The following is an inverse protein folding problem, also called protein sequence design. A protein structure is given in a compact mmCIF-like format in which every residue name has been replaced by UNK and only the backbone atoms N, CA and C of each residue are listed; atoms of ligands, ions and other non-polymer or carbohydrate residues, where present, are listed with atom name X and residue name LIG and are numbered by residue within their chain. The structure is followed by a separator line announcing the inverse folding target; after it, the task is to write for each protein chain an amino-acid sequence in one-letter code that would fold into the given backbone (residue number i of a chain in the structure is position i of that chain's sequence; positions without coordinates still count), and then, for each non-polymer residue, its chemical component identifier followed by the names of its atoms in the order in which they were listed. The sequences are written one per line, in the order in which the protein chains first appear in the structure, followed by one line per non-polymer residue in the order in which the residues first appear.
data_IF_467596043385
#
_entry.id   IF_467596043385
#
_cell.length_a   1.000
_cell.length_b   1.000
_cell.length_c   1.000
_cell.angle_alpha   90.00
_cell.angle_beta   90.00
_cell.angle_gamma   90.00
#
_symmetry.space_group_name_H-M   'P 1'
#
loop_
_entity.id
_entity.type
_entity.pdbx_description
1 polymer ?
#
# COMPACT_ATOMS: atom_id res chain seq x y z
N UNK A 1 -31.96 22.78 -25.12
CA UNK A 1 -32.62 22.71 -23.99
C UNK A 1 -32.44 21.09 -23.76
N UNK A 2 -31.59 20.31 -23.66
CA UNK A 2 -32.04 19.41 -23.22
C UNK A 2 -30.77 18.37 -22.58
N UNK A 3 -30.91 17.66 -21.42
CA UNK A 3 -30.07 17.60 -20.19
C UNK A 3 -29.50 16.07 -20.70
N UNK A 4 -28.37 15.89 -21.11
CA UNK A 4 -27.88 14.48 -20.50
C UNK A 4 -26.62 14.27 -19.47
N UNK A 5 -26.82 14.06 -18.50
CA UNK A 5 -26.50 13.09 -18.08
C UNK A 5 -25.09 13.33 -17.90
N UNK A 6 -24.66 13.90 -16.58
CA UNK A 6 -23.23 13.35 -15.59
C UNK A 6 -23.18 12.02 -15.81
N UNK A 7 -22.34 11.30 -16.70
CA UNK A 7 -21.93 9.74 -16.04
C UNK A 7 -21.10 10.21 -14.79
N UNK A 8 -22.16 8.91 -13.69
CA UNK A 8 -21.27 8.77 -12.92
C UNK A 8 -19.71 8.95 -13.06
N UNK A 9 -19.04 9.77 -12.08
CA UNK A 9 -17.55 9.35 -11.46
C UNK A 9 -17.95 7.90 -10.83
N UNK A 10 -17.39 6.83 -11.23
CA UNK A 10 -16.84 5.63 -10.38
C UNK A 10 -15.75 6.15 -9.94
N UNK A 11 -15.45 6.75 -8.79
CA UNK A 11 -14.96 6.63 -7.49
C UNK A 11 -14.61 5.05 -7.47
N UNK A 12 -13.92 4.33 -8.65
CA UNK A 12 -13.47 3.17 -8.08
C UNK A 12 -11.94 4.16 -6.54
N UNK A 13 -12.47 3.54 -5.39
CA UNK A 13 -11.96 3.58 -4.05
C UNK A 13 -10.93 2.84 -3.91
N UNK A 14 -10.06 3.46 -4.74
CA UNK A 14 -8.73 2.67 -4.75
C UNK A 14 -8.29 3.26 -3.08
N UNK A 15 -7.26 2.73 -2.94
CA UNK A 15 -6.27 2.92 -1.67
C UNK A 15 -5.39 3.91 -2.16
N UNK A 16 -5.04 5.09 -1.76
CA UNK A 16 -3.97 5.96 -1.65
C UNK A 16 -2.75 5.56 -1.32
N UNK A 17 -1.57 6.13 -1.62
CA UNK A 17 -0.30 5.52 -1.13
C UNK A 17 -0.14 6.21 0.41
N UNK A 18 -0.45 7.06 0.58
CA UNK A 18 -0.17 7.19 2.44
C UNK A 18 -0.63 6.04 2.93
N UNK A 19 -2.61 5.97 2.65
CA UNK A 19 -3.24 4.52 3.36
C UNK A 19 -2.22 3.27 3.13
N UNK A 20 -2.12 2.92 1.86
CA UNK A 20 -0.81 1.78 1.74
C UNK A 20 0.55 1.89 2.70
N UNK A 21 1.06 2.92 2.82
CA UNK A 21 2.01 3.28 3.32
C UNK A 21 1.70 2.52 4.77
N UNK A 22 0.94 3.32 5.87
CA UNK A 22 0.19 2.99 7.33
C UNK A 22 0.06 1.74 7.29
N UNK A 23 -0.24 0.87 6.15
CA UNK A 23 -1.19 -0.21 6.60
C UNK A 23 0.49 -1.27 6.50
N UNK A 24 1.38 -0.78 5.92
CA UNK A 24 2.81 -1.43 5.67
C UNK A 24 3.71 -0.94 7.10
N UNK A 25 3.44 -0.06 7.03
CA UNK A 25 4.24 0.34 8.52
C UNK A 25 3.79 -0.15 9.64
N UNK A 26 2.51 -0.39 9.95
CA UNK A 26 2.05 -1.33 10.87
C UNK A 26 2.04 -3.01 10.78
N UNK A 27 2.41 -3.53 9.77
CA UNK A 27 2.73 -4.63 9.55
C UNK A 27 3.95 -5.07 9.76
N UNK A 28 4.70 -4.04 9.32
CA UNK A 28 6.09 -4.20 9.79
C UNK A 28 6.40 -3.99 11.50
N UNK A 29 5.87 -3.07 12.07
CA UNK A 29 6.21 -2.87 13.15
C UNK A 29 5.52 -3.56 14.28
N UNK A 30 4.46 -5.16 13.54
CA UNK A 30 4.59 -6.34 14.51
C UNK A 30 5.18 -7.27 14.65
N UNK A 31 6.18 -7.26 13.28
CA UNK A 31 6.80 -8.04 12.88
C UNK A 31 8.63 -8.26 13.14
N UNK A 32 8.78 -6.82 13.34
CA UNK A 32 10.84 -5.75 13.23
C UNK A 32 10.75 -4.91 14.07
N UNK A 33 11.48 -4.76 14.62
CA UNK A 33 12.14 -3.77 15.51
C UNK A 33 12.13 -2.67 14.91
N UNK A 34 12.38 -1.97 13.87
CA UNK A 34 12.82 -0.94 13.23
C UNK A 34 11.85 -1.23 11.71
N UNK A 35 11.85 -0.17 11.37
CA UNK A 35 11.01 -0.17 10.00
C UNK A 35 10.89 1.25 9.01
N UNK A 36 11.78 1.66 7.69
CA UNK A 36 11.64 2.66 6.76
C UNK A 36 11.39 2.44 5.91
N UNK A 37 9.95 2.69 5.38
CA UNK A 37 9.56 2.56 3.92
C UNK A 37 10.12 3.18 3.04
N UNK A 38 10.63 3.14 2.25
CA UNK A 38 11.41 3.52 0.98
C UNK A 38 10.43 4.27 0.16
N UNK A 39 9.54 3.43 -0.72
CA UNK A 39 8.75 3.72 -1.73
C UNK A 39 7.17 2.56 -1.69
N UNK A 40 6.16 3.38 -2.37
CA UNK A 40 5.03 2.49 -2.69
C UNK A 40 4.52 2.55 -4.21
N UNK A 41 4.57 1.77 -4.83
CA UNK A 41 4.41 1.78 -6.18
C UNK A 41 3.33 0.54 -6.67
N UNK A 42 1.91 1.66 -7.13
CA UNK A 42 0.94 0.76 -7.79
C UNK A 42 1.42 0.23 -9.32
N UNK A 43 1.02 -1.47 -9.43
CA UNK A 43 1.12 -1.49 -10.64
C UNK A 43 0.38 -2.39 -10.70
N UNK A 44 -0.77 -3.03 -12.04
CA UNK A 44 -1.78 -3.98 -12.23
C UNK A 44 -2.80 -4.18 -10.94
N UNK A 45 -3.12 -3.39 -9.97
CA UNK A 45 -3.85 -3.26 -9.33
C UNK A 45 -3.74 -3.90 -7.65
N UNK A 46 -2.05 -3.82 -7.66
CA UNK A 46 -1.41 -4.13 -6.29
C UNK A 46 -0.51 -2.80 -6.16
N UNK A 47 -0.33 -2.77 -4.83
CA UNK A 47 0.43 -1.55 -4.37
C UNK A 47 1.67 -2.66 -3.98
N UNK A 48 2.98 -2.37 -4.35
CA UNK A 48 4.41 -2.63 -3.99
C UNK A 48 5.03 -1.89 -3.18
N UNK A 49 5.54 -2.50 -1.52
CA UNK A 49 5.75 -1.38 -0.27
C UNK A 49 7.19 -1.62 -0.23
N UNK A 50 8.19 -1.20 -0.76
CA UNK A 50 9.99 -1.25 0.15
C UNK A 50 9.33 -0.99 1.29
N UNK A 51 10.71 -1.58 2.04
CA UNK A 51 10.82 -1.27 3.38
C UNK A 51 12.71 -1.52 4.02
N UNK A 52 13.03 -0.93 4.35
CA UNK A 52 14.20 -1.38 5.10
C UNK A 52 13.65 -1.74 6.87
N UNK A 53 14.21 -2.49 6.50
CA UNK A 53 13.43 -3.51 8.56
C UNK A 53 14.93 -3.95 8.99
N UNK A 54 14.45 -3.86 10.37
CA UNK A 54 15.49 -4.70 11.25
C UNK A 54 14.94 -5.57 11.94
N UNK A 55 15.83 -6.59 12.28
CA UNK A 55 15.59 -7.99 13.03
C UNK A 55 16.59 -8.53 13.88
N UNK A 56 16.63 -8.72 14.91
CA UNK A 56 17.74 -9.21 15.74
C UNK A 56 19.44 -8.19 15.64
N UNK A 57 19.10 -7.10 15.28
CA UNK A 57 19.95 -6.46 14.67
C UNK A 57 20.73 -6.13 13.91
N UNK A 58 19.96 -7.05 12.47
CA UNK A 58 20.18 -7.23 11.16
C UNK A 58 19.39 -6.56 10.31
N UNK A 59 19.72 -5.43 9.29
CA UNK A 59 19.20 -5.13 8.70
C UNK A 59 18.87 -6.01 7.25
N UNK A 60 17.72 -5.75 6.47
CA UNK A 60 16.88 -6.65 5.50
C UNK A 60 15.82 -5.58 4.70
N UNK A 61 15.67 -5.90 3.63
CA UNK A 61 14.57 -5.06 2.53
C UNK A 61 13.72 -6.49 2.85
N UNK A 62 12.24 -5.94 2.32
CA UNK A 62 11.35 -6.43 2.58
C UNK A 62 10.15 -5.83 1.58
N UNK A 63 9.31 -6.17 1.07
CA UNK A 63 8.68 -6.20 0.05
C UNK A 63 7.10 -6.28 0.69
N UNK A 64 6.02 -5.85 0.70
CA UNK A 64 4.91 -6.20 0.86
C UNK A 64 4.01 -5.84 -0.20
N UNK A 65 3.31 -6.57 -0.81
CA UNK A 65 2.39 -6.84 -1.89
C UNK A 65 0.88 -6.50 -1.34
N UNK A 66 0.28 -5.46 -1.62
CA UNK A 66 -0.99 -4.84 -0.61
C UNK A 66 -2.42 -4.69 -1.87
N UNK A 67 -3.14 -5.38 -2.18
CA UNK A 67 -4.56 -5.38 -3.09
C UNK A 67 -4.84 -3.93 -2.73
N UNK A 68 -4.84 -3.53 -4.40
CA UNK A 68 -5.72 -1.96 -4.14
C UNK A 68 -6.89 -1.39 -3.73
N UNK A 69 -7.57 -2.18 -4.11
CA UNK A 69 -8.91 -1.89 -3.91
C UNK A 69 -9.19 -2.05 -2.22
N UNK A 70 -8.65 -3.31 -1.53
CA UNK A 70 -9.43 -3.90 -0.54
C UNK A 70 -8.56 -3.25 0.50
N UNK A 71 -6.99 -3.26 0.14
CA UNK A 71 -5.71 -2.71 1.19
C UNK A 71 -5.63 -4.58 2.10
N UNK A 72 -5.99 -4.85 1.59
CA UNK A 72 -5.17 -6.46 2.24
C UNK A 72 -3.97 -6.56 1.46
N UNK A 73 -3.36 -7.20 2.42
CA UNK A 73 -1.91 -8.05 2.30
C UNK A 73 -2.18 -9.48 1.81
N UNK A 74 -1.39 -9.21 0.20
CA UNK A 74 -1.38 -10.50 -0.58
C UNK A 74 -0.16 -11.54 0.13
N UNK A 75 1.20 -10.67 -0.11
CA UNK A 75 2.48 -10.95 0.23
C UNK A 75 2.92 -10.12 1.18
#
# INVERSE_FOLDING_TARGET
MTKDRGEGELFSKQTDASKVKDIARKFFQYNYSACSIESATLQNNTWSVKALVTLFGQHSDKTLVIDSKTGRIIN
#
